data_IF_117437622019
#
_entry.id   IF_117437622019
#
_cell.length_a   1.000
_cell.length_b   1.000
_cell.length_c   1.000
_cell.angle_alpha   90.00
_cell.angle_beta   90.00
_cell.angle_gamma   90.00
#
_symmetry.space_group_name_H-M   'P 1'
#
loop_
_entity.id
_entity.type
_entity.pdbx_description
1 polymer ?
#
# COMPACT_ATOMS: atom_id res chain seq x y z
N UNK A 1 0.02 -20.62 3.50
CA UNK A 1 -0.64 -22.02 3.40
C UNK A 1 0.09 -23.20 3.40
N UNK A 2 -0.13 -24.50 3.10
CA UNK A 2 0.56 -25.68 3.04
C UNK A 2 0.02 -26.51 2.62
N UNK A 3 0.79 -27.69 2.39
CA UNK A 3 0.06 -28.91 1.65
C UNK A 3 0.63 -30.09 2.98
N UNK A 4 -0.70 -31.04 3.11
CA UNK A 4 -0.61 -31.89 3.63
C UNK A 4 -0.33 -33.68 3.37
N UNK A 5 0.44 -34.40 3.70
CA UNK A 5 0.85 -35.86 2.47
C UNK A 5 -0.92 -36.79 2.99
N UNK A 6 -1.74 -36.16 3.95
CA UNK A 6 -3.05 -36.92 4.12
C UNK A 6 -3.73 -36.45 2.73
N UNK A 7 -3.71 -35.56 1.68
CA UNK A 7 -3.91 -34.78 1.06
C UNK A 7 -4.77 -33.32 1.04
N UNK A 8 -5.08 -33.02 2.65
CA UNK A 8 -5.40 -31.36 2.88
C UNK A 8 -4.36 -30.74 2.42
N UNK A 9 -4.94 -29.63 1.92
CA UNK A 9 -4.32 -28.05 1.62
C UNK A 9 -5.19 -26.67 2.48
N UNK A 10 -4.24 -25.85 2.90
CA UNK A 10 -5.08 -24.76 2.78
C UNK A 10 -3.92 -23.85 2.43
N UNK A 11 -4.92 -22.80 1.91
CA UNK A 11 -4.09 -21.46 1.02
C UNK A 11 -4.61 -19.83 1.66
N UNK A 12 -4.06 -19.03 2.19
CA UNK A 12 -4.29 -17.87 2.19
C UNK A 12 -4.17 -16.84 1.09
N UNK A 13 -5.06 -15.84 1.09
CA UNK A 13 -5.27 -14.66 0.71
C UNK A 13 -3.85 -13.79 0.68
N UNK A 14 -2.99 -13.89 -0.64
CA UNK A 14 -1.68 -12.86 -0.21
C UNK A 14 -2.35 -11.05 -0.19
N UNK A 15 -2.72 -10.43 0.87
CA UNK A 15 -3.05 -9.38 1.18
C UNK A 15 -2.69 -9.12 1.91
N UNK A 16 -2.34 -7.90 2.17
CA UNK A 16 -2.13 -6.68 3.08
C UNK A 16 -0.13 -7.31 3.43
N UNK A 17 -0.21 -7.69 2.26
CA UNK A 17 1.42 -8.42 2.52
C UNK A 17 2.85 -7.92 2.01
N UNK A 18 3.72 -7.97 2.92
CA UNK A 18 4.58 -7.14 2.31
C UNK A 18 5.72 -8.29 1.81
N UNK A 19 6.55 -7.98 0.72
CA UNK A 19 7.72 -8.14 -0.20
C UNK A 19 9.01 -7.77 0.11
N UNK A 20 10.08 -8.69 1.04
CA UNK A 20 11.24 -7.79 1.33
C UNK A 20 12.56 -8.47 0.71
N UNK A 21 13.12 -7.83 0.29
CA UNK A 21 14.42 -8.07 -0.32
C UNK A 21 15.53 -7.67 0.02
N UNK A 22 16.70 -7.56 0.38
CA UNK A 22 17.96 -7.24 0.53
C UNK A 22 17.83 -5.32 0.50
N UNK A 23 17.08 -5.03 -0.47
CA UNK A 23 17.47 -3.51 -1.31
C UNK A 23 16.17 -2.84 -1.07
N UNK A 24 15.24 -3.52 -0.92
CA UNK A 24 13.43 -3.03 -1.64
C UNK A 24 12.56 -3.89 -0.83
N UNK A 25 11.77 -2.93 -0.09
CA UNK A 25 10.03 -3.63 0.49
C UNK A 25 9.39 -2.87 -0.49
N UNK A 26 8.64 -3.62 -0.70
CA UNK A 26 7.54 -3.33 -1.85
C UNK A 26 5.68 -4.02 -1.07
N UNK A 27 5.01 -2.94 -1.17
CA UNK A 27 3.72 -3.35 -0.71
C UNK A 27 2.36 -2.98 -1.88
N UNK A 28 1.85 -4.21 -1.92
CA UNK A 28 0.70 -3.97 -3.20
C UNK A 28 -0.82 -3.64 -1.91
N UNK A 29 -1.11 -2.07 -2.67
CA UNK A 29 -2.71 -2.17 -2.57
C UNK A 29 -3.68 -2.34 -4.09
N UNK A 30 -4.97 -3.08 -3.66
CA UNK A 30 -5.91 -3.02 -4.78
C UNK A 30 -7.20 -2.75 -4.35
N UNK A 31 -8.04 -2.76 -4.86
CA UNK A 31 -9.68 -2.74 -4.50
C UNK A 31 -10.35 -3.36 -6.33
N UNK A 32 -11.78 -3.42 -5.50
CA UNK A 32 -12.44 -4.27 -6.67
C UNK A 32 -13.29 -2.90 -7.18
N UNK A 33 -12.86 -3.05 -9.04
CA UNK A 33 -13.91 -1.62 -9.43
C UNK A 33 -14.69 -2.40 -10.07
N UNK A 34 -16.18 -1.75 -9.99
CA UNK A 34 -17.38 -2.08 -10.53
C UNK A 34 -18.15 -0.85 -11.51
N UNK A 35 -19.36 -1.14 -12.14
CA UNK A 35 -19.25 -0.07 -13.16
C UNK A 35 -20.04 0.93 -12.20
N UNK A 36 -20.30 1.31 -11.12
CA UNK A 36 -20.65 2.05 -10.43
C UNK A 36 -19.48 2.64 -9.23
N UNK A 37 -18.20 2.51 -9.47
CA UNK A 37 -17.43 2.97 -8.21
C UNK A 37 -16.96 4.51 -8.89
N UNK A 38 -16.22 5.15 -7.42
CA UNK A 38 -16.31 6.57 -7.94
C UNK A 38 -14.52 6.24 -7.92
N UNK A 39 -14.14 6.52 -9.07
CA UNK A 39 -12.31 6.60 -8.87
C UNK A 39 -11.63 7.00 -7.89
N UNK A 40 -12.34 8.76 -6.93
CA UNK A 40 -11.70 9.19 -5.93
C UNK A 40 -11.72 8.70 -4.94
N UNK A 41 -13.31 7.63 -4.72
CA UNK A 41 -13.86 7.15 -3.49
C UNK A 41 -12.52 5.93 -3.24
N UNK A 42 -12.67 5.16 -4.56
CA UNK A 42 -11.49 4.16 -4.55
C UNK A 42 -10.07 4.46 -3.73
N UNK A 43 -9.79 5.53 -4.68
CA UNK A 43 -8.33 5.59 -4.33
C UNK A 43 -7.73 6.34 -2.67
N UNK A 44 -8.92 7.14 -1.94
CA UNK A 44 -9.16 7.06 -0.41
C UNK A 44 -9.05 5.55 0.01
N UNK A 45 -10.03 4.56 0.03
CA UNK A 45 -9.99 3.30 0.15
C UNK A 45 -8.41 2.26 -0.32
N UNK A 46 -7.95 2.44 -1.12
CA UNK A 46 -6.46 2.15 -1.15
C UNK A 46 -5.41 2.94 -0.27
N UNK A 47 -5.23 4.16 0.27
CA UNK A 47 -4.77 4.88 1.11
C UNK A 47 -5.63 4.32 2.45
N UNK A 48 -6.11 3.85 2.84
CA UNK A 48 -6.91 3.45 3.95
C UNK A 48 -5.80 1.53 4.27
N UNK A 49 -6.78 0.91 3.25
CA UNK A 49 -5.62 -0.14 2.90
C UNK A 49 -4.08 -0.21 3.28
N UNK A 50 -3.02 0.83 2.49
CA UNK A 50 -2.42 1.16 2.65
C UNK A 50 -1.48 1.83 4.00
N UNK A 51 -2.25 2.58 4.92
CA UNK A 51 -2.08 3.15 5.86
C UNK A 51 -1.64 2.55 6.87
N UNK A 52 -2.00 1.50 7.39
CA UNK A 52 -1.33 0.96 8.76
C UNK A 52 0.30 -0.04 8.76
N UNK A 53 0.42 -0.17 6.98
CA UNK A 53 1.81 -0.51 6.95
C UNK A 53 2.62 0.42 6.56
N UNK A 54 2.09 1.97 5.86
CA UNK A 54 2.89 3.07 6.40
C UNK A 54 3.48 3.69 7.64
N UNK A 55 2.42 3.33 8.51
CA UNK A 55 2.72 3.60 9.89
C UNK A 55 3.51 2.38 10.47
N UNK A 56 3.55 1.36 10.40
CA UNK A 56 4.54 0.64 10.75
C UNK A 56 5.93 0.66 10.11
N UNK A 57 5.92 1.07 9.41
CA UNK A 57 7.58 1.10 8.52
C UNK A 57 7.71 3.12 8.84
N UNK A 58 7.09 3.52 9.89
CA UNK A 58 7.78 4.75 10.66
C UNK A 58 7.18 5.87 9.48
N UNK A 59 6.65 5.64 8.72
CA UNK A 59 6.30 6.86 7.79
C UNK A 59 5.19 7.63 8.19
N UNK A 60 4.86 8.86 7.61
CA UNK A 60 3.79 9.47 7.50
C UNK A 60 2.73 9.61 6.58
N UNK A 61 3.30 9.40 5.04
CA UNK A 61 2.54 9.20 3.97
C UNK A 61 2.95 8.41 3.12
N UNK A 62 2.24 8.55 2.19
CA UNK A 62 2.39 7.19 0.95
C UNK A 62 3.13 8.45 -0.32
N UNK A 63 3.60 8.02 -0.29
CA UNK A 63 4.71 8.76 -1.75
C UNK A 63 3.66 8.72 -2.97
N UNK A 64 4.00 9.58 -3.67
CA UNK A 64 3.05 9.59 -5.24
C UNK A 64 1.38 9.37 -5.28
N UNK A 65 0.65 9.46 -4.16
CA UNK A 65 -0.70 9.99 -3.86
C UNK A 65 -0.96 11.38 -3.54
N UNK A 66 -1.35 12.37 -4.32
CA UNK A 66 -2.39 13.56 -4.43
C UNK A 66 -1.56 14.01 -2.83
N UNK A 67 -1.61 15.27 -2.71
CA UNK A 67 -1.85 15.10 -0.84
C UNK A 67 -2.98 15.85 -0.16
N UNK A 68 -4.32 15.54 -0.70
CA UNK A 68 -5.66 15.55 -0.09
C UNK A 68 -6.18 13.62 0.63
N UNK A 69 -5.47 12.89 -0.11
CA UNK A 69 -6.10 11.36 0.56
C UNK A 69 -4.91 10.92 1.26
N UNK A 70 -3.29 11.30 1.09
CA UNK A 70 -2.16 11.20 1.85
C UNK A 70 -2.08 11.29 3.25
N UNK A 71 -2.58 12.03 3.80
CA UNK A 71 -2.84 12.77 5.19
C UNK A 71 -3.18 11.18 6.11
N UNK A 72 -1.86 10.67 6.47
CA UNK A 72 -2.60 9.06 7.42
C UNK A 72 -2.36 9.37 8.74
N UNK A 73 -2.31 10.89 9.07
CA UNK A 73 -2.41 11.20 10.70
C UNK A 73 -2.66 12.73 10.82
N UNK A 74 -3.17 13.26 10.22
CA UNK A 74 -3.15 14.82 10.47
C UNK A 74 -1.98 15.79 9.96
N UNK A 75 -0.97 14.66 9.39
CA UNK A 75 -0.06 15.95 9.79
C UNK A 75 0.67 15.94 8.22
N UNK A 76 0.81 17.05 7.59
CA UNK A 76 1.16 17.02 6.05
C UNK A 76 2.37 16.90 5.42
N UNK A 77 2.19 15.64 4.28
CA UNK A 77 3.29 14.95 4.01
C UNK A 77 4.35 15.95 3.69
N UNK A 78 5.53 16.50 4.38
CA UNK A 78 6.81 16.66 3.49
C UNK A 78 6.81 16.90 1.87
N UNK A 79 7.44 18.05 1.42
CA UNK A 79 7.38 17.39 -0.23
C UNK A 79 8.70 16.65 -0.72
N UNK A 80 8.36 15.42 -1.16
CA UNK A 80 9.38 14.91 -1.68
C UNK A 80 10.71 15.40 -1.84
N UNK A 81 11.85 14.46 -1.17
CA UNK A 81 13.29 14.99 -2.17
C UNK A 81 12.55 15.32 -3.51
N UNK A 82 13.72 16.80 -3.81
CA UNK A 82 13.23 17.01 -5.19
C UNK A 82 14.95 15.99 -5.69
N UNK A 83 14.67 15.63 -6.40
CA UNK A 83 15.32 14.45 -7.21
C UNK A 83 15.82 15.26 -8.37
N UNK A 84 17.31 15.83 -8.05
CA UNK A 84 18.39 16.90 -9.09
C UNK A 84 18.34 15.88 -10.70
N UNK A 85 17.82 16.11 -11.89
CA UNK A 85 18.36 15.69 -12.51
C UNK A 85 19.16 16.02 -13.11
N UNK A 86 20.20 14.84 -13.63
CA UNK A 86 21.63 14.76 -13.85
C UNK A 86 21.56 15.60 -14.93
N UNK A 87 23.39 16.71 -15.44
CA UNK A 87 23.33 17.52 -16.32
C UNK A 87 23.43 16.66 -17.14
#
# INVERSE_FOLDING_TARGET
>A
GYFSLSGAADFSMVIRTLVLTPTLVEFGVGGAIIALSDPAAELGELAVKATPIVRLLGKSCLPGIVSEVATVTGAPCGKPPRTERPS
#
